data_IF_999860911963
#
_entry.id   IF_999860911963
#
_cell.length_a   1.000
_cell.length_b   1.000
_cell.length_c   1.000
_cell.angle_alpha   90.00
_cell.angle_beta   90.00
_cell.angle_gamma   90.00
#
_symmetry.space_group_name_H-M   'P 1'
#
loop_
_entity.id
_entity.type
_entity.pdbx_description
1 polymer ?
#
# COMPACT_ATOMS: atom_id res chain seq x y z
N UNK A 1 -17.86 -22.18 -22.23
CA UNK A 1 -17.02 -22.85 -20.69
C UNK A 1 -16.71 -21.96 -19.61
N UNK A 2 -17.46 -22.00 -18.91
CA UNK A 2 -17.43 -21.27 -17.59
C UNK A 2 -16.53 -21.76 -16.28
N UNK A 3 -15.24 -21.36 -16.50
CA UNK A 3 -13.80 -21.21 -15.34
C UNK A 3 -14.19 -21.23 -14.35
N UNK A 4 -14.57 -22.51 -13.50
CA UNK A 4 -14.79 -22.73 -12.13
C UNK A 4 -13.56 -22.02 -11.44
N UNK A 5 -14.04 -21.03 -10.54
CA UNK A 5 -13.13 -20.61 -9.35
C UNK A 5 -13.49 -21.09 -8.24
N UNK A 6 -12.11 -21.74 -7.81
CA UNK A 6 -11.96 -23.19 -7.10
C UNK A 6 -11.87 -22.83 -5.97
N UNK A 7 -12.09 -21.69 -4.85
CA UNK A 7 -11.55 -21.19 -3.91
C UNK A 7 -12.29 -20.39 -3.34
N UNK A 8 -13.65 -20.97 -3.15
CA UNK A 8 -14.76 -19.96 -2.41
C UNK A 8 -14.51 -19.09 -1.10
N UNK A 9 -13.89 -19.97 -0.43
CA UNK A 9 -12.81 -19.06 0.61
C UNK A 9 -12.04 -17.92 0.36
N UNK A 10 -11.08 -18.18 -0.08
CA UNK A 10 -10.29 -17.32 -0.82
C UNK A 10 -11.19 -15.82 -1.17
N UNK A 11 -11.81 -16.07 -2.33
CA UNK A 11 -12.38 -15.62 -2.77
C UNK A 11 -13.42 -14.64 -1.32
N UNK A 12 -13.63 -15.17 -0.81
CA UNK A 12 -14.44 -14.38 0.69
C UNK A 12 -13.75 -13.72 1.72
N UNK A 13 -12.07 -14.10 1.35
CA UNK A 13 -11.14 -13.53 2.24
C UNK A 13 -10.85 -11.98 1.51
N UNK A 14 -10.69 -12.55 0.07
CA UNK A 14 -10.56 -10.87 -0.93
C UNK A 14 -11.48 -10.28 -0.64
N UNK A 15 -12.70 -10.71 -0.73
CA UNK A 15 -13.87 -10.04 -0.95
C UNK A 15 -13.99 -9.04 0.90
N UNK A 16 -13.46 -9.68 1.79
CA UNK A 16 -13.62 -9.20 3.20
C UNK A 16 -12.88 -7.89 3.75
N UNK A 17 -11.70 -8.57 2.90
CA UNK A 17 -10.28 -7.39 3.26
C UNK A 17 -10.54 -6.22 1.90
N UNK A 18 -10.91 -6.38 0.87
CA UNK A 18 -11.65 -5.38 0.24
C UNK A 18 -12.51 -4.27 0.48
N UNK A 19 -13.22 -4.78 1.09
CA UNK A 19 -14.59 -4.12 1.64
C UNK A 19 -14.45 -3.51 2.82
N UNK A 20 -13.41 -4.26 3.74
CA UNK A 20 -12.43 -3.58 5.15
C UNK A 20 -11.56 -2.67 4.52
N UNK A 21 -10.81 -2.75 3.66
CA UNK A 21 -9.51 -1.61 2.94
C UNK A 21 -10.50 -0.48 2.19
N UNK A 22 -11.79 -0.84 1.90
CA UNK A 22 -12.78 0.58 1.78
C UNK A 22 -13.24 1.21 2.14
N UNK A 23 -13.51 0.58 3.69
CA UNK A 23 -14.48 1.14 5.01
C UNK A 23 -13.37 1.61 5.55
N UNK A 24 -11.94 1.13 5.28
CA UNK A 24 -10.87 2.30 6.33
C UNK A 24 -10.60 3.38 5.53
N UNK A 25 -10.45 3.45 4.52
CA UNK A 25 -10.58 4.76 3.28
C UNK A 25 -11.93 5.87 3.61
N UNK A 26 -13.14 5.10 4.38
CA UNK A 26 -14.40 6.05 4.51
C UNK A 26 -14.15 6.23 5.91
N UNK A 27 -13.46 5.58 6.76
CA UNK A 27 -13.19 5.54 8.63
C UNK A 27 -11.63 6.07 8.89
N UNK A 28 -11.05 6.49 8.03
CA UNK A 28 -10.12 7.20 8.48
C UNK A 28 -10.71 8.77 8.30
N UNK A 29 -11.65 8.79 7.93
CA UNK A 29 -12.83 10.57 8.01
C UNK A 29 -13.30 10.64 9.35
N UNK A 30 -13.91 9.20 10.17
CA UNK A 30 -14.64 8.96 11.24
C UNK A 30 -13.96 7.59 12.06
N UNK A 31 -12.83 7.67 12.78
CA UNK A 31 -12.27 6.90 13.92
C UNK A 31 -13.65 6.00 14.95
N UNK A 32 -13.91 4.91 14.67
CA UNK A 32 -13.79 4.11 15.45
C UNK A 32 -14.01 2.36 14.56
N UNK A 33 -13.39 1.32 14.67
CA UNK A 33 -13.50 0.73 14.86
C UNK A 33 -14.06 -0.49 16.52
N UNK A 34 -15.17 -0.74 16.70
CA UNK A 34 -15.55 -1.23 18.12
C UNK A 34 -14.95 -2.66 18.16
N UNK A 35 -13.83 -3.12 19.42
CA UNK A 35 -13.63 -4.34 19.48
C UNK A 35 -14.33 -5.36 19.42
N UNK A 36 -15.45 -5.44 19.58
CA UNK A 36 -16.30 -6.41 18.97
C UNK A 36 -16.54 -6.92 17.45
N UNK A 37 -16.06 -6.04 16.45
CA UNK A 37 -16.27 -5.89 15.28
C UNK A 37 -14.72 -6.68 14.72
N UNK A 38 -13.96 -5.85 15.39
CA UNK A 38 -12.36 -6.66 14.79
C UNK A 38 -12.43 -8.40 15.06
N UNK A 39 -12.96 -8.46 16.63
CA UNK A 39 -13.01 -9.56 17.17
C UNK A 39 -13.37 -11.15 16.21
N UNK A 40 -14.70 -10.37 15.31
CA UNK A 40 -15.81 -10.76 14.85
C UNK A 40 -15.03 -11.39 13.39
N UNK A 41 -14.03 -10.02 13.04
CA UNK A 41 -13.66 -10.60 11.11
C UNK A 41 -12.32 -11.50 11.39
N UNK A 42 -11.59 -11.59 12.68
CA UNK A 42 -10.84 -11.97 12.91
C UNK A 42 -11.17 -14.05 12.70
N UNK A 43 -12.04 -14.33 13.93
CA UNK A 43 -13.00 -15.20 13.33
C UNK A 43 -13.55 -15.89 12.34
N UNK A 44 -13.82 -14.76 11.38
CA UNK A 44 -14.30 -15.02 10.24
C UNK A 44 -13.00 -15.59 9.29
N UNK A 45 -12.00 -14.64 9.49
CA UNK A 45 -10.84 -15.25 9.18
C UNK A 45 -9.93 -16.50 9.37
N UNK A 46 -10.39 -16.76 10.69
CA UNK A 46 -9.73 -17.80 11.17
C UNK A 46 -8.54 -17.92 11.74
N UNK A 47 -8.27 -16.68 12.01
CA UNK A 47 -6.89 -16.00 12.77
C UNK A 47 -7.19 -15.42 14.09
N UNK A 48 -6.60 -14.95 14.91
CA UNK A 48 -6.51 -14.64 16.01
C UNK A 48 -6.53 -13.21 15.57
N UNK A 49 -7.09 -12.00 17.09
CA UNK A 49 -7.06 -10.79 17.03
C UNK A 49 -5.60 -10.07 16.82
N UNK A 50 -4.92 -11.07 17.61
CA UNK A 50 -3.45 -10.32 17.32
C UNK A 50 -3.06 -10.66 16.01
N UNK A 51 -2.97 -11.84 15.46
CA UNK A 51 -2.74 -12.16 14.26
C UNK A 51 -3.07 -10.34 12.75
N UNK A 52 -4.70 -10.52 13.23
CA UNK A 52 -5.07 -9.59 12.46
C UNK A 52 -4.68 -8.16 12.89
N UNK A 53 -3.91 -8.16 13.59
CA UNK A 53 -4.31 -6.55 14.71
C UNK A 53 -2.59 -6.44 13.53
N UNK A 54 -1.20 -7.39 13.48
CA UNK A 54 -0.21 -7.57 13.40
C UNK A 54 -0.41 -6.92 11.67
N UNK A 55 -1.35 -8.24 11.31
CA UNK A 55 -2.13 -7.43 9.60
C UNK A 55 -2.30 -6.64 8.81
N UNK A 56 -2.98 -6.29 10.43
CA UNK A 56 -3.28 -4.66 9.95
C UNK A 56 -2.61 -3.74 10.20
N UNK A 57 -1.52 -4.01 10.82
CA UNK A 57 0.07 -2.93 11.23
C UNK A 57 1.11 -2.50 10.00
N UNK A 58 0.71 -3.70 9.56
CA UNK A 58 1.82 -4.15 8.54
C UNK A 58 1.15 -3.71 6.98
N UNK A 59 -0.47 -4.47 7.57
CA UNK A 59 -0.79 -3.80 5.69
C UNK A 59 -1.24 -2.61 5.22
N UNK A 60 -1.18 -1.28 7.00
CA UNK A 60 -1.85 0.07 7.05
C UNK A 60 -0.64 0.72 6.83
N UNK A 61 0.92 -0.04 7.15
CA UNK A 61 1.87 0.67 6.57
C UNK A 61 2.40 0.32 5.38
N UNK A 62 1.61 -0.14 4.43
CA UNK A 62 1.87 -0.64 2.96
C UNK A 62 1.04 0.28 1.70
N UNK A 63 0.15 0.93 2.46
CA UNK A 63 -0.66 1.87 1.58
C UNK A 63 -0.25 3.02 1.57
N UNK A 64 0.16 3.67 2.08
CA UNK A 64 0.82 5.34 2.41
C UNK A 64 2.07 5.45 2.32
N UNK A 65 2.96 4.46 2.45
CA UNK A 65 4.90 4.71 2.20
C UNK A 65 5.19 4.73 0.81
N UNK A 66 5.30 4.44 0.00
CA UNK A 66 4.91 3.96 -1.59
C UNK A 66 4.62 5.59 -2.03
N UNK A 67 3.23 5.92 -1.89
CA UNK A 67 2.75 6.95 -2.25
C UNK A 67 3.50 8.31 -2.34
N UNK A 68 4.48 8.17 -0.59
CA UNK A 68 4.70 9.22 0.19
C UNK A 68 6.15 9.36 -0.97
N UNK A 69 7.37 7.87 -0.95
CA UNK A 69 8.38 8.03 -2.02
C UNK A 69 8.19 8.59 -2.77
N UNK A 70 7.18 8.10 -3.96
CA UNK A 70 7.10 8.75 -5.25
C UNK A 70 6.65 9.76 -5.27
N UNK A 71 6.14 10.92 -4.16
CA UNK A 71 5.50 12.40 -4.15
C UNK A 71 6.96 12.93 -4.16
N UNK A 72 8.30 12.15 -3.21
CA UNK A 72 9.49 13.04 -2.66
C UNK A 72 10.31 12.83 -4.00
N UNK A 73 10.23 12.02 -4.56
CA UNK A 73 11.32 12.19 -6.34
C UNK A 73 10.73 12.88 -6.91
N UNK A 74 8.98 13.43 -7.27
CA UNK A 74 8.29 14.06 -7.99
C UNK A 74 7.74 13.21 -8.98
N UNK A 75 7.87 11.71 -8.65
CA UNK A 75 7.21 10.62 -9.50
C UNK A 75 5.58 10.59 -8.81
N UNK A 76 4.55 11.26 -10.39
CA UNK A 76 3.10 11.08 -10.31
C UNK A 76 2.68 9.47 -10.18
N UNK A 77 2.03 9.03 -9.23
CA UNK A 77 1.73 7.68 -9.09
C UNK A 77 0.89 7.54 -9.70
N UNK A 78 -0.26 8.19 -10.19
CA UNK A 78 -1.31 8.03 -10.78
C UNK A 78 -1.18 7.99 -12.60
N UNK A 79 0.17 8.82 -12.77
CA UNK A 79 0.46 9.06 -14.10
C UNK A 79 1.53 7.16 -14.30
N UNK A 80 1.81 6.56 -12.91
CA UNK A 80 2.35 5.40 -13.71
C UNK A 80 1.05 4.58 -13.18
N UNK A 81 0.00 4.52 -12.74
CA UNK A 81 -0.69 3.77 -12.34
C UNK A 81 -1.83 3.81 -14.09
N UNK A 82 -1.45 4.69 -14.49
CA UNK A 82 -2.41 4.90 -16.36
C UNK A 82 -1.27 4.67 -17.06
N UNK A 83 0.17 4.49 -17.37
CA UNK A 83 0.85 4.10 -18.35
C UNK A 83 1.74 2.71 -17.91
N UNK A 84 1.71 2.00 -16.53
CA UNK A 84 2.68 1.06 -15.97
C UNK A 84 2.30 0.21 -14.59
N UNK A 85 0.52 0.38 -14.94
CA UNK A 85 -0.10 -0.52 -13.46
C UNK A 85 0.02 -1.81 -13.47
N UNK A 86 1.31 -2.67 -13.97
CA UNK A 86 2.12 -3.52 -13.80
C UNK A 86 3.03 -3.33 -12.74
N UNK A 87 3.49 -2.63 -13.16
CA UNK A 87 4.82 -1.51 -12.44
C UNK A 87 5.01 -0.97 -11.08
N UNK A 88 3.25 -0.57 -10.95
CA UNK A 88 3.34 0.26 -9.96
C UNK A 88 2.44 -1.23 -8.76
N UNK A 89 1.60 -2.04 -9.25
CA UNK A 89 1.59 -3.42 -8.42
C UNK A 89 2.48 -3.71 -7.76
N UNK A 90 3.44 -4.38 -8.50
CA UNK A 90 4.55 -4.79 -8.00
C UNK A 90 5.38 -4.11 -7.07
N UNK A 91 6.04 -2.44 -7.11
CA UNK A 91 6.21 -2.29 -6.63
C UNK A 91 5.55 -1.72 -4.96
N UNK A 92 3.75 -1.91 -5.00
CA UNK A 92 2.78 -1.74 -3.77
C UNK A 92 3.60 -3.42 -3.25
N UNK A 93 3.71 -4.37 -3.93
CA UNK A 93 3.37 -5.95 -3.09
C UNK A 93 5.36 -6.04 -2.56
N UNK A 94 6.00 -4.73 -3.03
CA UNK A 94 7.83 -4.63 -2.74
C UNK A 94 7.36 -4.01 -1.29
N UNK A 95 6.79 -2.79 -1.68
CA UNK A 95 6.91 -2.26 0.00
C UNK A 95 6.11 -2.88 0.93
N UNK A 96 5.02 -3.36 0.94
CA UNK A 96 4.31 -4.09 1.57
C UNK A 96 5.17 -5.40 2.33
N UNK A 97 6.12 -5.70 1.51
CA UNK A 97 7.12 -6.87 2.47
C UNK A 97 8.48 -6.23 2.78
N UNK A 98 8.67 -5.10 2.89
CA UNK A 98 9.73 -4.49 2.78
C UNK A 98 9.89 -4.44 4.13
N UNK A 99 11.04 -5.07 4.87
CA UNK A 99 11.48 -4.83 6.42
C UNK A 99 11.90 -3.85 6.85
N UNK A 100 12.19 -2.57 6.24
CA UNK A 100 12.26 -1.19 6.63
C UNK A 100 11.60 -0.08 7.01
N UNK A 101 10.32 -0.81 7.26
CA UNK A 101 9.45 0.48 7.18
C UNK A 101 9.39 1.47 8.13
N UNK A 102 9.98 1.11 9.31
CA UNK A 102 10.02 1.70 10.24
C UNK A 102 11.38 3.40 10.10
N UNK A 103 12.14 2.62 9.29
CA UNK A 103 12.98 3.90 9.05
C UNK A 103 12.33 4.74 7.62
N UNK A 104 11.71 4.30 6.67
CA UNK A 104 11.14 5.04 6.10
C UNK A 104 9.50 5.75 6.68
N UNK A 105 8.71 5.10 7.43
CA UNK A 105 8.11 6.34 8.26
C UNK A 105 8.71 7.49 9.46
N UNK A 106 10.04 6.80 9.66
CA UNK A 106 11.16 8.28 10.22
C UNK A 106 11.46 9.20 9.13
N UNK A 107 12.17 8.78 7.86
CA UNK A 107 12.31 9.99 6.86
C UNK A 107 11.17 10.43 6.61
N UNK A 108 9.97 9.53 6.27
CA UNK A 108 8.75 10.52 5.99
C UNK A 108 8.23 11.35 6.67
N UNK A 109 8.49 11.27 8.09
CA UNK A 109 7.86 12.42 9.30
C UNK A 109 9.06 13.13 9.55
N UNK A 110 10.36 13.24 9.10
CA UNK A 110 11.27 14.24 9.18
C UNK A 110 11.57 14.72 8.03
N UNK A 111 10.91 14.10 6.81
CA UNK A 111 10.82 15.16 5.56
C UNK A 111 12.63 14.96 4.95
N UNK A 112 13.32 13.86 5.28
CA UNK A 112 14.26 13.51 5.18
C UNK A 112 14.79 12.14 4.02
N UNK A 113 12.92 11.88 3.77
CA UNK A 113 13.29 10.54 2.57
C UNK A 113 13.64 10.61 1.09
N UNK A 114 13.63 11.74 0.93
CA UNK A 114 13.75 12.40 -0.61
C UNK A 114 15.67 11.70 -0.70
N UNK A 115 16.38 11.82 0.47
CA UNK A 115 17.63 11.71 0.41
C UNK A 115 18.83 10.41 1.33
N UNK A 116 17.32 9.84 1.82
CA UNK A 116 18.09 8.71 2.67
C UNK A 116 17.39 7.18 1.86
N UNK A 117 15.93 7.04 1.22
CA UNK A 117 15.21 5.95 1.12
C UNK A 117 16.47 4.82 -0.06
N UNK A 118 17.51 5.65 -0.86
CA UNK A 118 17.96 4.50 -1.93
C UNK A 118 19.10 3.64 -0.64
N UNK A 119 19.31 3.87 0.41
CA UNK A 119 20.22 3.32 1.26
C UNK A 119 19.50 2.19 2.00
N UNK A 120 17.60 2.02 2.29
CA UNK A 120 17.25 1.08 2.73
C UNK A 120 16.17 0.30 1.65
N UNK A 121 15.20 1.11 0.64
CA UNK A 121 14.14 0.51 0.34
C UNK A 121 14.63 -0.27 -1.37
N UNK A 122 13.50 -1.51 -0.78
CA UNK A 122 13.40 -2.36 -2.01
C UNK A 122 13.10 -1.64 -3.46
N UNK A 123 12.38 -0.67 -3.26
CA UNK A 123 12.09 -0.33 -4.27
C UNK A 123 12.82 0.74 -5.43
N UNK A 124 13.67 1.01 -4.65
CA UNK A 124 15.17 1.74 -5.02
C UNK A 124 15.29 2.36 -6.73
N UNK A 125 15.42 1.07 -7.34
CA UNK A 125 15.94 0.94 -8.28
C UNK A 125 15.00 0.87 -9.40
N UNK A 126 13.64 1.01 -8.96
CA UNK A 126 12.55 0.67 -9.76
C UNK A 126 12.13 2.33 -9.87
N UNK A 127 12.25 3.20 -8.70
CA UNK A 127 12.09 4.39 -8.77
C UNK A 127 12.90 5.18 -9.70
N UNK A 128 14.63 4.66 -9.69
CA UNK A 128 15.32 5.86 -10.64
C UNK A 128 15.03 5.43 -11.89
N UNK A 129 14.28 4.22 -12.15
CA UNK A 129 14.16 3.64 -13.85
C UNK A 129 12.58 4.30 -14.24
N UNK A 130 11.67 4.78 -12.67
CA UNK A 130 10.81 5.56 -13.38
C UNK A 130 10.80 7.08 -13.66
N UNK A 131 12.04 8.02 -13.28
CA UNK A 131 12.47 8.84 -13.24
C UNK A 131 12.78 9.42 -14.33
N UNK A 132 13.90 8.15 -15.22
CA UNK A 132 14.43 8.49 -15.95
C UNK A 132 13.38 8.62 -17.82
N UNK A 133 12.19 7.56 -17.33
CA UNK A 133 11.24 6.87 -18.87
C UNK A 133 9.80 7.64 -18.36
N UNK A 134 9.58 8.47 -17.40
CA UNK A 134 8.66 9.23 -17.35
C UNK A 134 8.25 10.61 -17.75
N UNK A 135 8.01 10.98 -18.82
CA UNK A 135 7.81 12.50 -19.40
C UNK A 135 7.87 13.57 -17.96
N UNK A 136 8.65 14.56 -18.09
CA UNK A 136 8.73 15.34 -17.09
C UNK A 136 6.72 16.00 -16.91
N UNK A 137 6.31 16.70 -15.65
CA UNK A 137 5.20 16.31 -15.42
C UNK A 137 4.78 18.03 -16.07
N UNK A 138 3.77 17.76 -16.65
CA UNK A 138 2.77 18.99 -17.70
C UNK A 138 2.39 20.28 -17.13
N UNK A 139 3.55 20.97 -17.11
CA UNK A 139 3.25 22.37 -15.99
C UNK A 139 1.65 22.86 -16.92
N UNK A 140 0.11 22.71 -15.61
CA UNK A 140 -0.39 23.21 -16.56
C UNK A 140 -0.25 24.78 -16.34
N UNK A 141 0.01 25.91 -17.17
CA UNK A 141 -0.50 26.79 -17.71
C UNK A 141 -1.58 27.12 -16.74
N UNK A 142 -1.62 27.94 -15.95
CA UNK A 142 -2.90 29.21 -15.19
C UNK A 142 -2.96 30.02 -16.03
#
# INVERSE_FOLDING_TARGET
MPSTTPYPLVDRLIGVFADWLKHRQEVSEMCQFDAAEFSRIAHDLGVTSSDLDELVRHGSHSVEELPHLLKSVGIDEQAVARTQPLVLRDMERVCALCQHKKECDHDIADGSLAAHYEAYCSNAVTVDALEHDLPPPSSATH
#
